data_IF_197360470140
#
_entry.id   IF_197360470140
#
_cell.length_a   1.000
_cell.length_b   1.000
_cell.length_c   1.000
_cell.angle_alpha   90.00
_cell.angle_beta   90.00
_cell.angle_gamma   90.00
#
_symmetry.space_group_name_H-M   'P 1'
#
loop_
_entity.id
_entity.type
_entity.pdbx_description
1 polymer ?
#
# COMPACT_ATOMS: atom_id res chain seq x y z
N UNK A 1 -29.69 -8.55 0.22
CA UNK A 1 -28.09 -8.33 0.57
C UNK A 1 -27.87 -7.48 1.29
N UNK A 2 -27.47 -7.61 2.88
CA UNK A 2 -26.84 -5.67 3.20
C UNK A 2 -25.43 -5.68 2.37
N UNK A 3 -25.32 -4.36 1.65
CA UNK A 3 -24.24 -3.58 1.43
C UNK A 3 -23.40 -3.56 2.57
N UNK A 4 -22.58 -4.05 3.14
CA UNK A 4 -21.32 -3.79 4.03
C UNK A 4 -21.10 -1.99 3.82
N UNK A 5 -21.04 -1.18 4.69
CA UNK A 5 -20.80 -0.08 4.43
C UNK A 5 -19.01 0.36 4.41
N UNK A 6 -18.65 0.22 2.99
CA UNK A 6 -16.84 0.74 2.94
C UNK A 6 -16.68 2.16 3.44
N UNK A 7 -15.78 2.11 4.46
CA UNK A 7 -14.83 3.44 5.18
C UNK A 7 -14.64 4.07 3.53
N UNK A 8 -14.81 5.60 3.53
CA UNK A 8 -14.00 6.14 2.85
C UNK A 8 -12.81 5.72 2.26
N UNK A 9 -11.77 5.40 3.30
CA UNK A 9 -10.60 5.40 3.83
C UNK A 9 -10.17 3.91 3.32
N UNK A 10 -11.18 2.70 2.84
CA UNK A 10 -10.71 1.55 2.10
C UNK A 10 -11.33 1.30 1.02
N UNK A 11 -10.60 0.46 0.20
CA UNK A 11 -10.89 0.30 -1.43
C UNK A 11 -11.13 -1.18 -1.44
N UNK A 12 -12.09 -1.85 -1.86
CA UNK A 12 -12.26 -3.13 -1.74
C UNK A 12 -11.24 -4.20 -2.83
N UNK A 13 -10.64 -4.99 -2.28
CA UNK A 13 -10.13 -6.37 -3.89
C UNK A 13 -11.34 -6.85 -4.50
N UNK A 14 -11.30 -7.12 -5.14
CA UNK A 14 -12.97 -7.95 -5.76
C UNK A 14 -12.64 -8.70 -6.59
N UNK A 15 -12.69 -10.08 -6.62
CA UNK A 15 -12.47 -11.32 -7.69
C UNK A 15 -13.57 -11.06 -9.15
N UNK A 16 -12.61 -10.61 -9.65
CA UNK A 16 -13.08 -10.62 -11.29
C UNK A 16 -14.24 -11.56 -12.12
N UNK A 17 -13.92 -13.30 -11.30
CA UNK A 17 -14.59 -13.70 -11.71
C UNK A 17 -16.33 -14.12 -11.22
N UNK A 18 -16.00 -13.97 -9.66
CA UNK A 18 -16.99 -14.27 -9.00
C UNK A 18 -17.72 -13.09 -7.87
N UNK A 19 -17.27 -11.57 -8.51
CA UNK A 19 -17.38 -10.63 -7.38
C UNK A 19 -17.36 -10.47 -5.97
N UNK A 20 -16.36 -11.67 -5.65
CA UNK A 20 -16.45 -11.66 -4.55
C UNK A 20 -15.42 -10.62 -3.47
N UNK A 21 -15.38 -10.16 -2.62
CA UNK A 21 -14.57 -9.16 -1.63
C UNK A 21 -13.28 -9.91 -0.97
N UNK A 22 -12.09 -10.14 -1.54
CA UNK A 22 -11.10 -10.77 -1.19
C UNK A 22 -10.24 -9.95 -0.27
N UNK A 23 -10.35 -8.61 -0.14
CA UNK A 23 -9.63 -7.95 0.94
C UNK A 23 -10.18 -6.14 1.35
N UNK A 24 -9.69 -5.64 1.95
CA UNK A 24 -10.14 -4.20 1.88
C UNK A 24 -8.97 -3.66 2.49
N UNK A 25 -8.39 -2.94 0.82
CA UNK A 25 -7.05 -2.09 1.35
C UNK A 25 -7.08 -1.04 1.93
N UNK A 26 -6.32 0.09 2.80
CA UNK A 26 -6.13 1.40 2.91
C UNK A 26 -5.76 2.15 2.12
N UNK A 27 -6.62 2.82 1.67
CA UNK A 27 -6.29 4.32 1.09
C UNK A 27 -5.43 5.32 1.53
N UNK A 28 -4.23 5.12 1.00
CA UNK A 28 -3.35 6.18 1.44
C UNK A 28 -3.71 7.20 1.30
N UNK A 29 -3.99 8.34 2.31
CA UNK A 29 -3.80 9.80 2.70
C UNK A 29 -2.89 10.35 1.31
N UNK A 30 -3.27 11.35 0.79
CA UNK A 30 -2.72 12.43 -0.16
C UNK A 30 -1.34 13.13 0.25
N UNK A 31 -1.35 13.62 2.02
CA UNK A 31 -0.56 13.99 2.61
C UNK A 31 0.66 12.90 2.97
N UNK A 32 0.21 11.47 2.99
CA UNK A 32 1.20 10.53 3.18
C UNK A 32 2.26 10.28 2.51
N UNK A 33 1.45 10.39 1.14
CA UNK A 33 2.42 10.40 -0.36
C UNK A 33 3.55 10.74 -0.25
N UNK A 34 3.12 12.12 -0.18
CA UNK A 34 4.97 13.25 -0.13
C UNK A 34 5.49 12.41 1.09
N UNK A 35 5.29 12.33 2.49
CA UNK A 35 6.03 11.35 3.07
C UNK A 35 6.70 10.70 3.24
N UNK A 36 5.69 9.51 2.27
CA UNK A 36 6.76 8.16 2.18
C UNK A 36 8.13 8.63 0.77
N UNK A 37 7.74 9.74 0.21
CA UNK A 37 9.24 9.63 -0.93
C UNK A 37 10.02 10.59 -0.41
N UNK A 38 9.59 11.56 0.98
CA UNK A 38 10.70 11.84 1.65
C UNK A 38 11.43 10.87 2.67
N UNK A 39 10.64 9.96 3.34
CA UNK A 39 11.20 8.61 3.94
C UNK A 39 12.42 7.75 2.81
N UNK A 40 11.54 7.58 1.85
CA UNK A 40 11.61 6.66 0.71
C UNK A 40 13.32 6.96 0.45
N UNK A 41 14.01 8.60 0.25
CA UNK A 41 15.06 9.18 -0.38
C UNK A 41 15.72 9.15 0.80
N UNK A 42 15.45 9.11 2.04
CA UNK A 42 16.30 9.00 3.19
C UNK A 42 17.29 7.45 3.73
N UNK A 43 16.36 7.23 3.57
CA UNK A 43 16.39 5.32 3.56
C UNK A 43 18.03 5.09 2.35
N UNK A 44 17.20 5.57 0.92
CA UNK A 44 18.19 5.12 -0.34
C UNK A 44 19.46 5.08 0.03
N UNK A 45 20.21 6.84 0.55
CA UNK A 45 21.38 6.55 1.25
C UNK A 45 22.17 5.56 1.89
N UNK A 46 21.58 5.19 2.94
CA UNK A 46 21.89 3.85 3.22
C UNK A 46 22.21 2.80 3.03
N UNK A 47 20.62 2.38 2.21
CA UNK A 47 20.26 0.93 1.49
C UNK A 47 21.25 0.66 0.17
N UNK A 48 21.60 1.64 -0.57
CA UNK A 48 22.84 1.80 -1.77
C UNK A 48 24.07 1.57 -1.12
N UNK A 49 23.98 1.02 -0.39
CA UNK A 49 25.54 0.65 0.52
C UNK A 49 25.56 -0.65 1.09
N UNK A 50 24.43 -1.20 1.21
CA UNK A 50 24.54 -2.80 1.71
C UNK A 50 24.61 -3.38 0.42
N UNK A 51 25.56 -4.94 0.86
CA UNK A 51 26.33 -5.55 -0.52
C UNK A 51 24.89 -5.76 -1.20
N UNK A 52 24.82 -6.58 -2.48
CA UNK A 52 23.88 -7.37 -3.04
C UNK A 52 23.43 -8.65 -2.89
N UNK A 53 24.35 -9.49 -1.94
CA UNK A 53 23.99 -10.67 -1.26
C UNK A 53 23.46 -10.36 0.14
N UNK A 54 23.02 -9.10 1.02
CA UNK A 54 22.64 -8.95 2.15
C UNK A 54 21.36 -8.57 1.62
N UNK A 55 20.98 -7.54 0.20
CA UNK A 55 19.63 -7.33 -0.32
C UNK A 55 18.67 -8.62 -0.56
N UNK A 56 19.30 -9.71 -1.33
CA UNK A 56 18.52 -10.98 -1.79
C UNK A 56 18.13 -11.89 -0.81
#
# INVERSE_FOLDING_TARGET
>A
MAATAIPIDMLPSIDPATGKVLAQIERTPPEMVGRTVVLARAAQREWAKVPLRERC
#
